data_IF_345311358293
#
_entry.id   IF_345311358293
#
_cell.length_a   1.000
_cell.length_b   1.000
_cell.length_c   1.000
_cell.angle_alpha   90.00
_cell.angle_beta   90.00
_cell.angle_gamma   90.00
#
_symmetry.space_group_name_H-M   'P 1'
#
loop_
_entity.id
_entity.type
_entity.pdbx_description
1 polymer ?
#
# COMPACT_ATOMS: atom_id res chain seq x y z
N UNK A 1 41.88 -22.44 24.56
CA UNK A 1 41.55 -21.94 26.14
C UNK A 1 41.22 -21.01 26.81
N UNK A 2 39.65 -21.70 26.41
CA UNK A 2 38.18 -20.68 27.37
C UNK A 2 38.79 -19.56 27.83
N UNK A 3 37.92 -18.66 27.17
CA UNK A 3 37.03 -17.51 28.04
C UNK A 3 35.79 -17.48 27.33
N UNK A 4 35.11 -17.69 28.51
CA UNK A 4 33.51 -18.39 29.12
C UNK A 4 32.87 -17.74 28.56
N UNK A 5 32.00 -18.39 27.68
CA UNK A 5 30.49 -17.91 27.18
C UNK A 5 29.62 -17.52 28.70
N UNK A 6 29.22 -15.79 28.51
CA UNK A 6 28.65 -15.32 29.60
C UNK A 6 27.31 -15.58 29.00
N UNK A 7 26.55 -16.30 29.41
CA UNK A 7 25.46 -16.66 29.08
C UNK A 7 24.44 -15.96 28.71
N UNK A 8 23.99 -15.48 27.87
CA UNK A 8 23.24 -13.98 27.98
C UNK A 8 21.44 -14.84 28.72
N UNK A 9 21.62 -14.81 29.96
CA UNK A 9 20.30 -16.34 30.12
C UNK A 9 18.95 -14.98 29.71
N UNK A 10 18.76 -13.66 30.17
CA UNK A 10 18.00 -13.10 30.23
C UNK A 10 17.75 -12.13 29.09
N UNK A 11 18.57 -12.16 27.55
CA UNK A 11 17.81 -11.68 26.54
C UNK A 11 16.76 -11.76 26.48
N UNK A 12 16.22 -11.37 25.18
CA UNK A 12 15.12 -11.60 25.00
C UNK A 12 15.01 -12.80 23.54
N UNK A 13 16.38 -12.52 22.77
CA UNK A 13 16.84 -13.25 21.81
C UNK A 13 16.94 -15.01 22.19
N UNK A 14 17.04 -15.19 23.75
CA UNK A 14 17.35 -16.27 24.36
C UNK A 14 15.43 -17.30 24.38
N UNK A 15 14.64 -16.27 24.34
CA UNK A 15 12.90 -16.35 24.39
C UNK A 15 12.52 -16.68 23.16
N UNK A 16 13.29 -16.56 22.00
CA UNK A 16 12.73 -16.63 20.42
C UNK A 16 12.16 -17.97 20.46
N UNK A 17 11.69 -19.43 20.93
CA UNK A 17 10.27 -20.05 20.99
C UNK A 17 9.02 -19.54 20.39
N UNK A 18 8.35 -20.23 20.37
CA UNK A 18 7.05 -19.58 19.72
C UNK A 18 6.06 -20.06 20.73
N UNK A 19 6.44 -19.88 21.85
CA UNK A 19 5.77 -19.67 23.36
C UNK A 19 5.37 -18.28 23.65
N UNK A 20 4.51 -18.08 24.35
CA UNK A 20 4.17 -16.93 25.57
C UNK A 20 4.89 -16.98 26.61
N UNK A 21 5.95 -15.87 26.81
CA UNK A 21 6.56 -15.83 28.20
C UNK A 21 5.58 -15.60 29.09
N UNK A 22 5.62 -16.19 30.31
CA UNK A 22 5.45 -16.03 32.00
C UNK A 22 5.69 -14.47 32.15
N UNK A 23 4.67 -14.22 33.56
CA UNK A 23 5.22 -12.68 33.59
C UNK A 23 5.70 -12.76 34.50
N UNK A 24 6.40 -14.27 35.20
CA UNK A 24 8.00 -13.81 36.33
C UNK A 24 9.09 -13.90 35.21
N UNK A 25 9.26 -14.36 33.68
CA UNK A 25 10.45 -14.85 32.76
C UNK A 25 10.34 -13.02 32.51
N UNK A 26 9.12 -12.59 32.09
CA UNK A 26 8.90 -10.77 31.89
C UNK A 26 9.90 -10.07 32.57
N UNK A 27 9.34 -9.88 34.22
CA UNK A 27 9.86 -9.70 34.62
C UNK A 27 11.13 -9.78 35.16
N UNK A 28 11.81 -10.26 34.83
CA UNK A 28 13.43 -10.71 34.79
C UNK A 28 13.97 -10.52 33.36
N UNK A 29 13.92 -10.42 32.29
CA UNK A 29 14.28 -9.78 31.46
C UNK A 29 14.24 -8.26 31.28
N UNK A 30 13.04 -7.58 32.19
CA UNK A 30 13.22 -5.97 32.26
C UNK A 30 14.11 -5.69 33.35
N UNK A 31 14.46 -6.60 34.25
CA UNK A 31 15.27 -6.44 35.66
C UNK A 31 16.48 -6.41 35.20
N UNK A 32 16.94 -7.39 34.89
CA UNK A 32 18.55 -7.79 34.53
C UNK A 32 18.24 -7.95 33.25
N UNK A 33 18.22 -6.80 32.91
CA UNK A 33 18.86 -6.51 31.35
C UNK A 33 20.74 -6.14 31.53
N UNK A 34 21.10 -6.75 30.33
CA UNK A 34 22.69 -6.75 29.95
C UNK A 34 22.81 -5.27 29.69
N UNK A 35 24.22 -5.14 30.31
CA UNK A 35 24.72 -3.97 30.17
C UNK A 35 26.40 -4.19 29.52
N UNK A 36 26.45 -3.73 28.45
CA UNK A 36 27.50 -4.33 27.50
C UNK A 36 28.93 -3.12 28.58
N UNK A 37 30.15 -4.08 28.81
CA UNK A 37 31.22 -3.66 28.81
C UNK A 37 31.51 -2.57 28.14
N UNK A 38 32.31 -1.58 28.71
CA UNK A 38 32.23 -0.04 28.69
C UNK A 38 33.75 -0.01 26.81
N UNK A 39 34.34 -1.30 26.49
CA UNK A 39 34.88 -1.27 25.58
C UNK A 39 34.10 -2.57 24.49
N UNK A 40 32.91 -2.59 24.80
CA UNK A 40 32.39 -3.07 23.72
C UNK A 40 31.65 -2.65 22.43
N UNK A 41 32.32 -2.94 21.41
CA UNK A 41 31.97 -2.30 20.21
C UNK A 41 30.49 -2.81 19.50
N UNK A 42 29.51 -2.06 19.54
CA UNK A 42 28.11 -2.21 19.07
C UNK A 42 28.62 -2.52 17.48
N UNK A 43 27.86 -3.63 17.10
CA UNK A 43 27.77 -4.31 15.30
C UNK A 43 27.50 -3.22 14.61
N UNK A 44 28.05 -2.41 13.64
CA UNK A 44 28.06 -1.71 12.31
C UNK A 44 26.43 -1.96 11.44
N UNK A 45 25.27 -1.47 11.57
CA UNK A 45 24.02 -2.05 10.39
C UNK A 45 24.29 -0.72 9.11
N UNK A 46 24.44 -1.63 7.90
CA UNK A 46 24.65 -1.08 6.51
C UNK A 46 22.90 -0.86 6.70
N UNK A 47 22.46 0.39 6.33
CA UNK A 47 20.78 0.51 5.55
C UNK A 47 21.53 1.21 4.00
N UNK A 48 20.98 0.42 3.10
CA UNK A 48 21.47 0.95 1.80
C UNK A 48 22.92 1.38 1.71
N UNK A 49 23.28 2.55 1.43
CA UNK A 49 24.64 3.71 1.12
C UNK A 49 25.11 4.01 2.94
N UNK A 50 24.07 4.12 3.36
CA UNK A 50 24.34 4.64 4.72
C UNK A 50 25.00 3.59 5.93
N UNK A 51 25.93 4.05 6.66
CA UNK A 51 26.86 3.26 7.36
C UNK A 51 26.02 3.80 8.69
N UNK A 52 25.37 3.28 9.78
CA UNK A 52 25.01 3.52 11.20
C UNK A 52 26.01 3.21 12.27
N UNK A 53 26.44 3.40 12.99
CA UNK A 53 27.06 3.42 14.52
C UNK A 53 26.54 3.86 15.52
N UNK A 54 26.02 3.08 16.32
CA UNK A 54 25.74 3.89 17.88
C UNK A 54 26.59 4.54 18.46
N UNK A 55 26.68 6.29 18.25
CA UNK A 55 27.26 7.05 18.49
C UNK A 55 27.10 7.19 20.06
N UNK A 56 28.31 7.48 20.93
CA UNK A 56 28.12 7.60 22.85
C UNK A 56 27.57 8.90 22.59
N UNK A 57 26.21 8.86 23.24
CA UNK A 57 26.18 10.48 23.69
C UNK A 57 26.76 11.20 25.04
N UNK A 58 26.59 12.05 24.97
CA UNK A 58 27.75 12.53 26.25
C UNK A 58 27.14 13.93 26.55
N UNK A 59 27.90 14.78 26.96
CA UNK A 59 27.90 16.44 27.50
C UNK A 59 26.72 16.91 26.93
N UNK A 60 25.88 17.62 27.20
CA UNK A 60 24.83 18.25 26.22
C UNK A 60 23.72 17.53 26.20
N UNK A 61 23.51 16.17 26.17
CA UNK A 61 22.75 15.51 26.18
C UNK A 61 22.15 14.44 27.42
N UNK A 62 23.36 13.48 28.07
CA UNK A 62 23.30 12.33 28.96
C UNK A 62 23.71 13.26 29.97
N UNK A 63 24.60 14.32 29.94
CA UNK A 63 25.50 15.25 31.04
C UNK A 63 25.48 16.28 30.68
N UNK A 64 25.35 16.97 32.23
CA UNK A 64 25.33 18.41 32.16
C UNK A 64 26.69 19.32 31.91
N UNK A 65 27.10 20.72 31.01
CA UNK A 65 27.92 21.02 30.85
C UNK A 65 28.74 21.40 32.40
N UNK A 66 29.66 21.47 32.80
CA UNK A 66 29.86 21.89 34.34
C UNK A 66 31.39 22.72 33.94
N UNK A 67 31.72 22.37 32.98
CA UNK A 67 32.85 23.67 32.73
C UNK A 67 32.86 24.56 31.65
N UNK A 68 32.83 25.32 32.01
CA UNK A 68 32.20 26.67 31.30
C UNK A 68 33.39 27.59 30.67
N UNK A 69 34.58 27.13 30.68
CA UNK A 69 35.86 28.06 30.72
C UNK A 69 36.02 27.45 28.64
N UNK A 70 35.73 26.27 29.22
CA UNK A 70 36.57 25.65 27.65
C UNK A 70 34.75 25.35 26.26
N UNK A 71 33.71 25.92 27.12
CA UNK A 71 32.26 26.09 26.50
C UNK A 71 32.22 26.58 25.04
N UNK A 72 32.85 27.45 24.74
CA UNK A 72 32.86 27.77 23.57
C UNK A 72 33.42 26.19 22.58
N UNK A 73 34.23 25.51 22.89
CA UNK A 73 35.21 24.52 22.24
C UNK A 73 34.28 23.38 22.35
N UNK A 74 33.61 23.09 23.51
CA UNK A 74 32.67 22.01 23.50
C UNK A 74 31.23 21.94 22.98
N UNK A 75 30.97 23.53 22.62
CA UNK A 75 29.90 23.56 21.64
C UNK A 75 30.12 23.58 20.08
N UNK A 76 31.63 24.20 19.58
CA UNK A 76 31.54 23.62 18.71
C UNK A 76 31.95 22.10 18.30
N UNK A 77 32.49 21.24 19.18
CA UNK A 77 32.57 19.67 18.92
C UNK A 77 31.23 19.63 18.85
N UNK A 78 30.28 19.61 19.54
CA UNK A 78 29.31 19.16 19.89
C UNK A 78 28.30 19.68 18.80
N UNK A 79 28.33 20.56 17.81
CA UNK A 79 27.46 21.18 16.79
C UNK A 79 27.97 20.27 15.57
N UNK A 80 29.46 19.56 15.36
CA UNK A 80 29.58 18.34 14.65
C UNK A 80 29.42 17.41 14.77
N UNK A 81 28.56 16.71 16.31
CA UNK A 81 28.56 15.16 15.95
C UNK A 81 27.13 14.79 15.36
N UNK A 82 27.44 13.90 14.58
CA UNK A 82 25.87 13.51 13.73
C UNK A 82 24.76 13.06 14.63
N UNK A 83 24.30 12.82 15.52
CA UNK A 83 23.41 12.99 16.51
C UNK A 83 22.83 14.26 16.67
N UNK A 84 23.69 15.33 17.13
CA UNK A 84 23.16 16.96 16.76
C UNK A 84 22.57 17.25 15.32
N UNK A 85 23.78 16.60 14.52
CA UNK A 85 23.19 17.36 13.32
C UNK A 85 21.48 16.28 12.37
N UNK A 86 21.75 15.10 12.86
CA UNK A 86 20.25 14.05 12.52
C UNK A 86 19.26 15.20 13.32
N UNK A 87 19.74 15.88 14.75
CA UNK A 87 18.32 16.26 15.16
C UNK A 87 17.57 17.36 14.71
N UNK A 88 18.62 18.40 14.26
CA UNK A 88 18.72 19.14 13.74
C UNK A 88 17.74 19.01 12.30
N UNK A 89 18.16 18.29 11.76
CA UNK A 89 17.53 17.61 10.38
C UNK A 89 16.09 17.27 10.78
N UNK A 90 15.70 16.46 11.45
CA UNK A 90 14.70 16.14 12.27
C UNK A 90 13.74 17.07 12.48
N UNK A 91 14.53 18.04 13.12
CA UNK A 91 13.25 19.61 13.55
C UNK A 91 13.25 19.92 12.73
N UNK A 92 13.82 20.42 11.43
CA UNK A 92 13.40 21.11 9.76
C UNK A 92 12.32 20.16 9.66
N UNK A 93 12.69 18.97 9.16
CA UNK A 93 11.57 17.68 8.20
C UNK A 93 10.17 18.06 9.52
N UNK A 94 10.34 18.26 10.58
CA UNK A 94 9.32 18.46 11.49
C UNK A 94 8.45 19.84 11.09
N UNK A 95 9.31 20.91 11.36
CA UNK A 95 8.65 22.17 10.82
C UNK A 95 8.07 22.27 9.37
N UNK A 96 8.62 22.16 8.13
CA UNK A 96 8.44 21.69 6.86
C UNK A 96 7.09 20.97 7.01
N UNK A 97 7.02 19.66 8.03
CA UNK A 97 5.95 19.01 7.62
C UNK A 97 4.65 19.90 8.25
N UNK A 98 4.87 20.64 9.28
CA UNK A 98 3.85 21.28 10.16
C UNK A 98 3.20 22.48 8.74
N UNK A 99 4.18 23.27 8.50
CA UNK A 99 3.92 24.45 7.94
C UNK A 99 3.40 24.07 6.47
N UNK A 100 3.30 22.57 6.12
CA UNK A 100 2.54 22.15 5.04
C UNK A 100 1.23 21.41 5.19
N UNK A 101 0.91 21.54 7.01
CA UNK A 101 -0.48 21.38 7.10
C UNK A 101 -0.20 19.70 7.14
N UNK A 102 0.69 19.27 7.31
CA UNK A 102 0.73 17.64 7.82
C UNK A 102 1.05 16.95 6.67
N UNK A 103 1.36 17.49 5.00
CA UNK A 103 1.40 16.16 3.96
C UNK A 103 2.34 15.04 3.95
N UNK A 104 3.31 15.50 4.87
CA UNK A 104 4.13 14.33 5.25
C UNK A 104 3.59 13.26 6.45
N UNK A 105 2.56 13.59 7.09
CA UNK A 105 2.52 12.49 8.06
C UNK A 105 1.87 11.61 7.96
N UNK A 106 2.20 10.46 8.33
CA UNK A 106 2.15 8.73 7.67
C UNK A 106 0.56 8.44 7.57
N UNK A 107 0.19 9.30 8.38
CA UNK A 107 -1.25 8.67 7.73
C UNK A 107 -1.84 9.17 6.32
N UNK A 108 -1.48 10.50 6.35
CA UNK A 108 -1.84 11.52 5.10
C UNK A 108 -1.26 10.40 4.15
N UNK A 109 -0.37 10.37 4.15
CA UNK A 109 0.37 10.01 2.78
C UNK A 109 -0.28 7.82 2.51
N UNK A 110 -0.47 7.67 3.65
CA UNK A 110 -1.37 6.46 3.20
C UNK A 110 -2.33 6.32 2.72
N UNK A 111 -3.25 7.27 3.33
CA UNK A 111 -4.90 7.56 2.64
C UNK A 111 -4.54 8.31 1.45
N UNK A 112 -3.39 8.79 1.05
CA UNK A 112 -3.18 9.44 -0.56
C UNK A 112 -2.89 8.28 -1.39
N UNK A 113 -2.08 7.22 -1.31
CA UNK A 113 -1.88 6.25 -1.38
C UNK A 113 -2.77 5.51 -1.94
N UNK A 114 -4.04 5.36 -0.76
CA UNK A 114 -5.03 4.14 -0.84
C UNK A 114 -6.13 4.89 -2.00
N UNK A 115 -6.14 6.58 -1.87
CA UNK A 115 -6.69 7.03 -2.77
C UNK A 115 -6.44 6.41 -4.72
N UNK A 116 -5.34 7.41 -4.91
CA UNK A 116 -4.49 6.80 -5.58
C UNK A 116 -4.77 5.16 -6.76
N UNK A 117 -4.16 4.39 -5.63
CA UNK A 117 -4.73 3.04 -5.97
C UNK A 117 -6.42 2.81 -6.25
N UNK A 118 -7.04 3.28 -5.75
CA UNK A 118 -8.77 3.26 -5.98
C UNK A 118 -8.87 3.85 -7.11
N UNK A 119 -8.59 5.27 -7.81
CA UNK A 119 -8.52 5.68 -8.50
C UNK A 119 -8.29 4.97 -10.40
N UNK A 120 -6.86 4.42 -9.73
CA UNK A 120 -6.47 4.06 -10.92
C UNK A 120 -7.19 2.07 -11.16
N UNK A 121 -7.81 1.87 -10.02
CA UNK A 121 -8.68 0.29 -10.12
C UNK A 121 -10.02 0.97 -10.56
N UNK A 122 -10.45 2.40 -10.78
CA UNK A 122 -11.84 2.86 -11.34
C UNK A 122 -11.53 3.28 -12.88
N UNK A 123 -10.27 3.79 -12.88
CA UNK A 123 -9.98 3.94 -14.29
C UNK A 123 -10.03 2.70 -15.18
N UNK A 124 -9.49 1.41 -14.57
CA UNK A 124 -9.34 0.48 -15.32
C UNK A 124 -10.78 -0.42 -15.82
N UNK A 125 -11.82 -0.25 -14.74
CA UNK A 125 -12.71 -1.10 -14.63
C UNK A 125 -13.76 -0.19 -15.56
N UNK A 126 -13.81 0.85 -15.85
CA UNK A 126 -14.53 1.93 -15.93
C UNK A 126 -14.78 1.12 -17.49
N UNK A 127 -14.10 1.49 -18.84
CA UNK A 127 -14.28 0.85 -19.85
C UNK A 127 -14.86 -0.36 -19.85
N UNK A 128 -14.88 -1.60 -18.90
CA UNK A 128 -15.14 -2.65 -19.42
C UNK A 128 -16.43 -2.41 -18.62
N UNK A 129 -16.86 -1.49 -17.86
CA UNK A 129 -18.72 -1.72 -17.35
C UNK A 129 -18.98 -0.96 -18.40
N UNK A 130 -18.70 0.22 -19.27
CA UNK A 130 -18.60 0.92 -20.65
C UNK A 130 -19.43 0.01 -21.69
N UNK A 131 -18.11 -1.01 -21.74
CA UNK A 131 -18.74 -2.16 -22.87
C UNK A 131 -19.91 -3.35 -22.47
N UNK A 132 -20.03 -3.29 -20.93
CA UNK A 132 -21.46 -4.47 -20.95
C UNK A 132 -22.82 -3.27 -20.46
N UNK A 133 -22.55 -2.26 -20.17
CA UNK A 133 -23.93 -1.09 -20.62
C UNK A 133 -23.58 -1.29 -21.92
N UNK A 134 -23.01 -1.21 -22.90
CA UNK A 134 -23.06 -0.79 -24.62
C UNK A 134 -24.14 -1.67 -24.85
N UNK A 135 -24.00 -2.97 -24.20
CA UNK A 135 -23.84 -4.32 -24.88
C UNK A 135 -25.72 -4.58 -24.61
N UNK A 136 -26.23 -4.00 -23.05
CA UNK A 136 -26.95 -4.10 -22.50
C UNK A 136 -27.69 -3.22 -23.42
N UNK A 137 -27.88 -2.03 -24.04
CA UNK A 137 -28.78 -0.86 -24.56
C UNK A 137 -28.95 -1.30 -25.92
N UNK A 138 -27.93 -2.04 -26.53
CA UNK A 138 -28.28 -2.37 -27.75
C UNK A 138 -29.05 -3.89 -28.30
N UNK A 139 -29.11 -4.26 -27.32
CA UNK A 139 -29.32 -5.70 -27.55
C UNK A 139 -28.60 -6.37 -27.92
N UNK A 140 -26.96 -6.52 -27.80
CA UNK A 140 -26.52 -7.22 -27.99
C UNK A 140 -25.90 -8.44 -27.02
N UNK A 141 -25.76 -9.28 -27.59
CA UNK A 141 -25.71 -10.94 -26.58
C UNK A 141 -23.69 -10.45 -26.34
N UNK A 142 -23.91 -10.21 -25.15
CA UNK A 142 -22.61 -10.06 -24.22
C UNK A 142 -21.85 -11.49 -24.26
N UNK A 143 -22.44 -12.53 -23.79
CA UNK A 143 -22.01 -14.16 -24.18
C UNK A 143 -21.87 -14.34 -25.22
N UNK A 144 -20.89 -14.97 -26.04
CA UNK A 144 -20.80 -15.93 -27.20
C UNK A 144 -19.94 -17.02 -27.37
N UNK A 145 -19.60 -17.50 -28.60
CA UNK A 145 -18.61 -19.03 -28.95
C UNK A 145 -17.18 -19.00 -27.83
N UNK A 146 -16.99 -18.07 -27.38
CA UNK A 146 -15.10 -18.07 -26.78
C UNK A 146 -14.88 -17.04 -25.79
N UNK A 147 -15.28 -17.31 -24.38
CA UNK A 147 -15.13 -16.07 -23.62
C UNK A 147 -14.34 -16.27 -22.77
N UNK A 148 -13.63 -17.28 -22.53
CA UNK A 148 -12.39 -17.46 -21.50
C UNK A 148 -10.65 -17.21 -22.50
N UNK A 149 -9.93 -16.98 -21.58
CA UNK A 149 -8.73 -16.66 -22.01
C UNK A 149 -7.81 -15.06 -21.84
N UNK A 150 -6.82 -14.87 -22.28
CA UNK A 150 -5.90 -13.86 -21.99
C UNK A 150 -6.34 -12.83 -23.32
N UNK A 151 -6.39 -11.55 -23.31
CA UNK A 151 -6.51 -10.99 -24.31
C UNK A 151 -5.49 -10.22 -24.43
N UNK A 152 -3.82 -10.47 -23.83
CA UNK A 152 -2.39 -9.52 -24.06
C UNK A 152 -2.10 -9.51 -25.11
N UNK A 153 -1.95 -10.97 -26.19
CA UNK A 153 -1.22 -10.89 -27.19
C UNK A 153 -1.96 -10.14 -28.41
N UNK A 154 -1.34 -9.48 -28.84
CA UNK A 154 -1.99 -8.78 -30.66
C UNK A 154 -2.24 -9.84 -31.44
N UNK A 155 -1.99 -10.86 -31.94
CA UNK A 155 -3.10 -12.14 -32.31
C UNK A 155 -4.27 -12.23 -31.79
N UNK A 156 -4.42 -12.92 -30.40
CA UNK A 156 -5.60 -13.24 -29.96
C UNK A 156 -6.58 -11.66 -30.14
N UNK A 157 -6.25 -10.63 -30.17
CA UNK A 157 -7.12 -9.50 -29.94
C UNK A 157 -7.57 -8.77 -31.76
N UNK A 158 -6.36 -9.23 -32.83
CA UNK A 158 -6.75 -9.39 -33.98
C UNK A 158 -8.14 -10.83 -34.23
N UNK A 159 -7.99 -11.83 -33.81
CA UNK A 159 -8.97 -12.64 -34.18
C UNK A 159 -10.31 -12.70 -33.31
N UNK A 160 -9.97 -11.76 -32.30
CA UNK A 160 -11.42 -11.47 -31.87
C UNK A 160 -12.47 -10.60 -32.69
N UNK A 161 -11.35 -9.88 -33.24
CA UNK A 161 -12.19 -8.48 -34.35
C UNK A 161 -12.63 -9.52 -35.44
N UNK A 162 -12.19 -10.53 -36.07
CA UNK A 162 -12.30 -11.31 -36.98
C UNK A 162 -13.47 -12.61 -36.50
N UNK A 163 -14.33 -12.15 -35.59
CA UNK A 163 -15.83 -13.00 -35.58
C UNK A 163 -15.20 -14.60 -34.31
N UNK A 164 -14.25 -14.61 -33.94
CA UNK A 164 -13.46 -16.17 -33.93
C UNK A 164 -13.92 -16.48 -32.44
N UNK A 165 -14.18 -15.31 -31.38
CA UNK A 165 -14.51 -14.74 -30.00
C UNK A 165 -15.94 -14.16 -29.55
N UNK A 166 -16.45 -14.18 -28.31
CA UNK A 166 -17.12 -13.99 -28.29
C UNK A 166 -17.42 -12.31 -28.53
N UNK A 167 -19.25 -11.18 -28.73
CA UNK A 167 -19.12 -9.86 -28.67
C UNK A 167 -18.68 -8.97 -27.76
N UNK A 168 -18.30 -9.46 -26.54
CA UNK A 168 -17.85 -8.64 -25.44
C UNK A 168 -16.30 -8.80 -25.38
N UNK A 169 -15.60 -9.61 -25.89
CA UNK A 169 -14.51 -9.77 -26.32
C UNK A 169 -13.65 -8.88 -27.81
N UNK A 170 -14.72 -9.41 -28.89
CA UNK A 170 -14.35 -8.37 -29.87
C UNK A 170 -14.57 -6.82 -29.66
N UNK A 171 -15.35 -6.21 -28.42
CA UNK A 171 -15.66 -5.11 -28.09
C UNK A 171 -14.28 -4.44 -27.71
N UNK A 172 -13.87 -5.18 -26.57
CA UNK A 172 -12.75 -4.83 -25.93
C UNK A 172 -11.39 -4.50 -26.74
N UNK A 173 -11.65 -5.53 -27.78
CA UNK A 173 -10.03 -5.63 -28.85
C UNK A 173 -10.11 -4.15 -29.69
N UNK A 174 -11.61 -3.90 -30.07
CA UNK A 174 -11.96 -3.00 -30.82
C UNK A 174 -11.50 -1.54 -30.32
N UNK A 175 -11.67 -1.38 -28.97
CA UNK A 175 -11.72 -0.44 -28.23
C UNK A 175 -10.20 -0.05 -27.66
N UNK A 176 -9.02 -0.85 -27.46
CA UNK A 176 -7.62 -0.96 -27.94
C UNK A 176 -7.54 -0.67 -29.45
N UNK A 177 -8.18 -1.11 -30.29
CA UNK A 177 -8.05 -0.10 -31.71
C UNK A 177 -8.25 1.09 -31.80
N UNK A 178 -9.44 1.14 -31.14
CA UNK A 178 -9.47 2.18 -31.09
C UNK A 178 -8.73 3.84 -30.60
N UNK A 179 -7.53 2.97 -29.72
CA UNK A 179 -6.47 4.03 -29.00
C UNK A 179 -6.76 4.31 -27.51
N UNK A 180 -8.14 3.21 -27.16
CA UNK A 180 -8.01 3.09 -25.66
C UNK A 180 -6.50 2.25 -25.29
N UNK A 181 -5.52 3.19 -24.85
CA UNK A 181 -4.08 2.92 -24.30
C UNK A 181 -4.33 2.70 -22.81
N UNK A 182 -5.12 2.88 -21.79
CA UNK A 182 -5.57 2.28 -20.56
C UNK A 182 -5.72 1.35 -20.62
N UNK A 183 -7.21 0.84 -21.46
CA UNK A 183 -7.56 -0.78 -21.17
C UNK A 183 -6.29 -1.60 -21.67
N UNK A 184 -5.61 -1.54 -22.63
CA UNK A 184 -4.89 -1.75 -23.43
C UNK A 184 -3.41 -2.60 -22.23
N UNK A 185 -2.59 -1.18 -21.42
CA UNK A 185 -2.32 -1.35 -20.47
C UNK A 185 -2.57 -2.03 -19.13
N UNK A 186 -3.70 -2.00 -18.81
CA UNK A 186 -4.91 -2.86 -18.50
C UNK A 186 -4.94 -4.75 -18.40
N UNK A 187 -5.03 -4.53 -19.66
CA UNK A 187 -4.85 -6.66 -20.10
C UNK A 187 -3.97 -6.19 -19.80
N UNK A 188 -2.51 -5.98 -20.34
CA UNK A 188 -1.19 -6.90 -20.26
C UNK A 188 -0.34 -6.42 -18.83
N UNK A 189 -0.87 -5.89 -18.23
CA UNK A 189 0.12 -5.70 -16.56
C UNK A 189 -0.64 -6.58 -15.55
N UNK A 190 -2.23 -6.39 -15.69
CA UNK A 190 -2.86 -7.22 -14.66
C UNK A 190 -2.41 -8.80 -15.05
N UNK A 191 -2.59 -9.41 -13.54
CA UNK A 191 -2.47 -10.84 -13.66
C UNK A 191 -3.47 -11.35 -13.98
N UNK A 192 -3.63 -12.89 -14.03
CA UNK A 192 -5.00 -13.41 -14.36
C UNK A 192 -6.26 -13.35 -13.88
N UNK A 193 -6.43 -13.24 -12.16
CA UNK A 193 -7.26 -12.99 -11.76
C UNK A 193 -7.78 -11.22 -11.58
N UNK A 194 -7.12 -10.64 -11.81
CA UNK A 194 -7.41 -9.08 -11.78
C UNK A 194 -7.94 -9.06 -13.17
N UNK A 195 -7.99 -8.93 -14.64
CA UNK A 195 -8.69 -8.99 -15.59
C UNK A 195 -9.79 -8.41 -15.86
N UNK A 196 -10.88 -8.77 -14.76
CA UNK A 196 -12.00 -8.20 -14.67
C UNK A 196 -12.84 -8.59 -16.20
N UNK A 197 -12.62 -9.71 -16.77
CA UNK A 197 -13.19 -10.08 -18.33
C UNK A 197 -13.87 -11.04 -18.23
N UNK A 198 -14.13 -11.89 -17.19
CA UNK A 198 -14.24 -13.15 -16.91
C UNK A 198 -15.64 -12.85 -17.01
N UNK A 199 -16.16 -14.02 -17.21
CA UNK A 199 -18.07 -14.38 -17.31
C UNK A 199 -18.52 -14.48 -15.91
N UNK A 200 -17.92 -14.20 -14.66
CA UNK A 200 -18.31 -14.32 -13.46
C UNK A 200 -18.25 -12.71 -12.94
N UNK A 201 -16.77 -11.77 -13.20
CA UNK A 201 -17.01 -10.88 -13.25
C UNK A 201 -18.44 -9.56 -13.86
N UNK A 202 -18.50 -10.29 -14.98
CA UNK A 202 -19.22 -9.49 -15.75
C UNK A 202 -20.99 -9.62 -15.20
N UNK A 203 -20.72 -11.46 -14.72
CA UNK A 203 -22.81 -11.10 -13.75
C UNK A 203 -22.37 -10.57 -12.51
N UNK A 204 -21.29 -10.19 -11.96
CA UNK A 204 -21.47 -9.37 -10.53
C UNK A 204 -21.73 -8.04 -11.05
N UNK A 205 -21.25 -7.67 -12.64
CA UNK A 205 -21.34 -6.42 -12.77
C UNK A 205 -22.62 -5.98 -13.23
N UNK A 206 -23.08 -7.07 -13.64
CA UNK A 206 -24.42 -7.18 -14.38
C UNK A 206 -25.71 -6.56 -13.20
N UNK A 207 -25.08 -7.43 -12.16
CA UNK A 207 -26.18 -7.80 -10.82
C UNK A 207 -26.16 -6.29 -10.22
N UNK A 208 -25.18 -5.49 -9.96
CA UNK A 208 -24.59 -4.23 -9.74
C UNK A 208 -25.36 -3.24 -10.03
N UNK A 209 -25.30 -3.34 -11.66
CA UNK A 209 -25.92 -2.33 -12.58
C UNK A 209 -27.27 -2.46 -12.39
N UNK A 210 -27.90 -3.54 -12.00
CA UNK A 210 -29.60 -3.76 -11.86
C UNK A 210 -29.65 -3.40 -10.81
N UNK A 211 -28.94 -3.43 -9.57
CA UNK A 211 -29.49 -2.95 -8.25
C UNK A 211 -29.83 -1.63 -8.25
N UNK A 212 -28.30 -0.64 -8.62
CA UNK A 212 -28.56 0.72 -9.09
C UNK A 212 -29.95 1.28 -10.25
N UNK A 213 -30.11 0.51 -10.87
CA UNK A 213 -31.46 0.58 -11.88
C UNK A 213 -32.61 1.13 -11.01
N UNK A 214 -32.71 -0.48 -10.49
CA UNK A 214 -34.18 -0.83 -9.42
C UNK A 214 -34.16 -0.01 -8.12
N UNK A 215 -32.60 0.70 -7.54
CA UNK A 215 -32.48 1.75 -6.72
C UNK A 215 -33.03 2.92 -7.16
N UNK A 216 -33.11 3.37 -7.80
CA UNK A 216 -33.72 4.40 -9.09
C UNK A 216 -34.83 4.52 -9.40
N UNK A 217 -35.11 3.29 -9.81
CA UNK A 217 -36.91 3.03 -9.93
C UNK A 217 -37.74 3.21 -8.61
N UNK A 218 -37.14 2.95 -8.09
CA UNK A 218 -37.57 2.84 -6.25
C UNK A 218 -37.72 4.17 -6.12
N UNK A 219 -36.87 4.84 -5.83
CA UNK A 219 -36.78 6.32 -5.40
C UNK A 219 -37.57 7.38 -6.43
N UNK A 220 -37.59 7.13 -7.41
CA UNK A 220 -38.49 7.51 -8.24
C UNK A 220 -40.37 7.43 -7.78
N UNK A 221 -40.94 6.14 -7.99
CA UNK A 221 -41.91 5.72 -7.39
C UNK A 221 -42.39 6.15 -5.94
N UNK A 222 -41.32 6.43 -4.81
CA UNK A 222 -41.66 6.67 -3.82
C UNK A 222 -41.41 8.32 -3.74
N UNK A 223 -41.33 9.17 -4.59
CA UNK A 223 -41.31 10.66 -5.07
C UNK A 223 -42.89 10.68 -5.93
N UNK A 224 -43.30 9.69 -6.44
CA UNK A 224 -44.63 9.69 -6.79
C UNK A 224 -45.77 10.02 -6.00
N UNK A 225 -47.02 10.63 -5.73
CA UNK A 225 -48.11 10.36 -5.34
C UNK A 225 -49.02 9.71 -5.24
N UNK A 226 -48.68 9.24 -6.69
CA UNK A 226 -49.76 8.05 -6.77
C UNK A 226 -48.70 6.72 -8.10
N UNK A 227 -48.98 5.84 -7.28
CA UNK A 227 -48.70 4.34 -8.48
C UNK A 227 -50.01 3.55 -8.43
N UNK A 228 -49.94 2.73 -9.35
CA UNK A 228 -50.88 1.48 -9.88
C UNK A 228 -49.86 0.54 -9.63
N UNK A 229 -50.28 -0.29 -8.49
CA UNK A 229 -49.53 -1.27 -8.49
C UNK A 229 -51.07 -2.60 -8.82
N UNK A 230 -50.29 -2.95 -10.35
CA UNK A 230 -51.18 -3.87 -11.54
C UNK A 230 -50.63 -5.82 -10.51
N UNK A 231 -51.42 -6.07 -9.66
CA UNK A 231 -50.94 -7.17 -9.13
C UNK A 231 -51.17 -8.41 -9.81
N UNK A 232 -50.33 -9.54 -10.15
CA UNK A 232 -50.23 -10.46 -11.14
C UNK A 232 -50.37 -11.89 -10.31
#
# INVERSE_FOLDING_TARGET
>A
MTQSSQIHTNDIACFLSNQRLKQSEIAKCLKLTWVPPPDFAFPEKIEGKQKRRFSRLGKLVTEPMVKFKDAINELKNHEKKEYHLLSVQRANDFLINYESGGSKAVDVLLDKRKQQVIESNRKRIVPIIKTILFCARNNLPLRGHRESGLLSSSEIRSSCLNGEQGVFRALLSFRVESGDTALLNHIETSPKNCTMISSRIQNEIIVAVGDVIVGKIVERIKKCKFFINIGG
#
